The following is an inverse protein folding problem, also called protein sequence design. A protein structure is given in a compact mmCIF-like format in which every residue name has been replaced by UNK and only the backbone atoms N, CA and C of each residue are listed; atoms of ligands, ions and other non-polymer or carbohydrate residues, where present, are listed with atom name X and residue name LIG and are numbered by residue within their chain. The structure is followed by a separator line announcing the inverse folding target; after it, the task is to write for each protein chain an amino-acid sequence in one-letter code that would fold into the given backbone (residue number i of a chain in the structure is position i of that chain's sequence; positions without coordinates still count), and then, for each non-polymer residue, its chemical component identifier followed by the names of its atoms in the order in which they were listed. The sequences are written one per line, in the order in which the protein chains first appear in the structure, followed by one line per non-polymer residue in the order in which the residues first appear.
data_IF_140063332184
#
_entry.id   IF_140063332184
#
_cell.length_a   1.000
_cell.length_b   1.000
_cell.length_c   1.000
_cell.angle_alpha   90.00
_cell.angle_beta   90.00
_cell.angle_gamma   90.00
#
_symmetry.space_group_name_H-M   'P 1'
#
loop_
_entity.id
_entity.type
_entity.pdbx_description
1 polymer ?
#
# COMPACT_ATOMS: atom_id res chain seq x y z
N UNK A 1 -0.24 -0.15 3.06
CA UNK A 1 -0.63 -1.04 1.81
C UNK A 1 -1.65 -1.27 2.14
N UNK A 2 -2.68 -1.49 1.04
CA UNK A 2 -3.98 -2.27 0.99
C UNK A 2 -3.34 -3.36 -0.08
N UNK A 3 -3.13 -4.74 1.00
CA UNK A 3 -2.99 -6.15 0.76
C UNK A 3 -4.00 -7.03 1.11
N UNK A 4 -4.06 -8.07 0.37
CA UNK A 4 -5.15 -9.19 1.06
C UNK A 4 -5.23 -9.05 2.27
N UNK A 5 -6.94 -8.84 3.09
CA UNK A 5 -7.48 -8.89 4.33
C UNK A 5 -6.36 -9.67 5.41
N UNK A 6 -6.22 -9.04 6.39
CA UNK A 6 -5.72 -9.68 7.32
C UNK A 6 -6.47 -11.17 8.20
N UNK A 7 -6.31 -12.04 8.61
CA UNK A 7 -6.63 -13.32 9.10
C UNK A 7 -8.02 -13.31 10.01
N UNK A 8 -8.54 -12.48 10.18
CA UNK A 8 -10.15 -12.37 11.00
C UNK A 8 -11.50 -11.78 10.34
N UNK A 9 -11.31 -11.29 8.85
CA UNK A 9 -12.61 -11.19 8.22
C UNK A 9 -12.58 -11.16 6.54
N UNK A 10 -12.03 -11.96 5.69
CA UNK A 10 -11.40 -11.68 4.65
C UNK A 10 -13.44 -11.86 3.83
N UNK A 11 -13.39 -10.20 3.10
CA UNK A 11 -13.76 -10.51 1.88
C UNK A 11 -13.66 -11.29 0.71
N UNK A 12 -14.66 -12.22 -0.36
CA UNK A 12 -13.98 -13.00 -0.81
C UNK A 12 -14.97 -12.30 -2.34
N UNK A 13 -14.57 -12.36 -3.44
CA UNK A 13 -15.10 -12.46 -4.48
C UNK A 13 -14.26 -12.98 -5.69
N UNK A 14 -15.02 -13.29 -7.18
CA UNK A 14 -14.48 -12.96 -8.19
C UNK A 14 -13.58 -12.17 -8.95
N UNK A 15 -13.90 -10.79 -8.25
CA UNK A 15 -13.72 -9.32 -9.72
C UNK A 15 -12.07 -8.63 -8.38
N UNK A 16 -11.58 -8.37 -8.59
CA UNK A 16 -10.24 -7.39 -7.93
C UNK A 16 -10.09 -6.02 -8.68
N UNK A 17 -10.49 -4.80 -7.67
CA UNK A 17 -10.65 -3.68 -8.34
C UNK A 17 -9.29 -3.14 -7.68
N UNK A 18 -8.25 -3.01 -7.85
CA UNK A 18 -7.10 -2.05 -7.17
C UNK A 18 -6.33 -0.88 -8.00
N UNK A 19 -6.18 0.07 -7.76
CA UNK A 19 -5.72 0.77 -7.86
C UNK A 19 -4.33 1.76 -6.65
N UNK A 20 -2.74 1.92 -7.15
CA UNK A 20 -2.11 2.51 -6.57
C UNK A 20 -1.29 3.71 -7.09
N UNK A 21 -0.90 5.07 -6.42
CA UNK A 21 -0.48 6.09 -6.58
C UNK A 21 0.62 6.04 -5.71
N UNK A 22 2.06 6.60 -6.56
CA UNK A 22 3.07 6.54 -5.69
C UNK A 22 3.95 8.20 -6.27
N UNK A 23 3.91 8.74 -5.50
CA UNK A 23 4.69 9.96 -5.44
C UNK A 23 6.15 9.92 -5.07
N UNK A 24 6.74 9.88 -5.61
CA UNK A 24 8.50 9.38 -5.84
C UNK A 24 9.43 10.60 -5.43
N UNK A 25 9.66 11.10 -4.57
CA UNK A 25 11.00 12.14 -4.98
C UNK A 25 12.33 11.61 -5.49
N UNK A 26 13.35 12.51 -5.77
CA UNK A 26 14.55 12.23 -6.33
C UNK A 26 15.09 12.15 -5.30
N UNK A 27 16.01 10.83 -5.40
CA UNK A 27 17.53 10.73 -4.17
C UNK A 27 17.89 12.74 -3.42
N UNK A 28 17.67 12.81 -2.34
CA UNK A 28 18.37 13.58 -1.68
C UNK A 28 19.88 12.84 -1.17
N UNK A 29 20.84 13.72 -1.13
CA UNK A 29 22.12 13.31 -0.91
C UNK A 29 22.49 11.97 -1.71
N UNK A 30 22.32 11.97 -2.93
CA UNK A 30 22.47 10.66 -3.78
C UNK A 30 22.00 9.45 -3.11
N UNK A 31 21.65 9.04 -2.11
CA UNK A 31 21.32 7.55 -1.38
C UNK A 31 19.82 7.70 -0.69
N UNK A 32 19.12 8.98 -0.29
CA UNK A 32 18.28 8.45 0.41
C UNK A 32 16.77 9.36 -0.13
N UNK A 33 15.78 8.67 -1.10
CA UNK A 33 14.62 9.07 -1.28
C UNK A 33 13.24 8.77 -0.62
N UNK A 34 12.36 9.65 -0.75
CA UNK A 34 10.89 9.94 0.02
C UNK A 34 9.97 9.63 -1.16
N UNK A 35 8.99 8.18 -0.17
CA UNK A 35 7.48 8.06 -1.01
C UNK A 35 6.28 8.61 -0.48
N UNK A 36 5.64 8.93 -1.21
CA UNK A 36 4.29 9.05 -0.46
C UNK A 36 3.79 7.91 -1.76
N UNK A 37 2.68 7.50 -0.93
CA UNK A 37 1.59 6.46 -1.41
C UNK A 37 0.18 6.47 -0.74
N UNK A 38 -0.37 6.24 -1.85
CA UNK A 38 -2.02 6.23 -2.23
C UNK A 38 -2.55 4.98 -2.56
N UNK A 39 -3.21 3.96 -2.05
CA UNK A 39 -3.72 2.59 -2.42
C UNK A 39 -5.29 2.90 -2.48
N UNK A 40 -6.17 2.25 -3.47
CA UNK A 40 -7.69 2.39 -2.92
C UNK A 40 -8.03 1.14 -3.64
N UNK A 41 -9.09 0.08 -3.25
CA UNK A 41 -9.20 -1.48 -3.75
C UNK A 41 -10.75 -1.68 -3.03
N UNK A 42 -11.06 -3.03 -3.62
CA UNK A 42 -12.50 -2.99 -3.41
C UNK A 42 -12.64 -5.14 -4.00
N UNK A 43 -13.07 -6.22 -3.37
CA UNK A 43 -13.12 -7.33 -3.95
C UNK A 43 -14.68 -7.16 -3.78
N UNK A 44 -15.37 -7.46 -5.57
CA UNK A 44 -16.39 -7.36 -6.08
C UNK A 44 -16.98 -8.68 -6.79
N UNK A 45 -18.08 -9.05 -6.70
CA UNK A 45 -18.83 -10.25 -6.85
C UNK A 45 -19.04 -9.72 -8.61
N UNK A 46 -18.81 -10.53 -9.27
CA UNK A 46 -19.02 -10.68 -10.81
C UNK A 46 -20.63 -9.88 -11.66
N UNK A 47 -21.88 -9.60 -10.88
CA UNK A 47 -22.93 -9.17 -10.90
C UNK A 47 -23.21 -7.83 -10.32
N UNK A 48 -21.68 -7.40 -9.38
CA UNK A 48 -22.06 -6.47 -9.01
C UNK A 48 -21.00 -5.61 -8.81
N UNK A 49 -20.53 -4.60 -9.86
CA UNK A 49 -19.12 -4.02 -9.88
C UNK A 49 -19.36 -2.57 -9.51
N UNK A 50 -20.19 -2.33 -8.58
CA UNK A 50 -20.30 -1.13 -8.02
C UNK A 50 -19.37 -0.58 -6.60
N UNK A 51 -18.77 0.56 -7.00
CA UNK A 51 -17.68 0.74 -6.29
C UNK A 51 -18.18 1.57 -4.58
N UNK A 52 -18.95 0.51 -4.37
CA UNK A 52 -19.55 1.31 -2.87
C UNK A 52 -18.61 0.31 -1.81
N UNK A 53 -17.84 -0.15 -1.97
CA UNK A 53 -16.77 -1.11 -1.11
C UNK A 53 -15.91 -0.87 -1.03
N UNK A 54 -15.34 0.15 -1.82
CA UNK A 54 -13.72 0.98 -1.96
C UNK A 54 -13.15 1.14 -0.67
N UNK A 55 -11.90 0.30 -0.16
CA UNK A 55 -10.94 0.61 0.70
C UNK A 55 -10.28 1.99 0.45
N UNK A 56 -9.93 2.49 1.16
CA UNK A 56 -8.14 3.29 1.20
C UNK A 56 -7.63 3.15 2.00
N UNK A 57 -6.21 3.11 1.61
CA UNK A 57 -5.00 3.54 2.44
C UNK A 57 -3.87 4.19 1.71
N UNK A 58 -2.93 4.92 2.59
CA UNK A 58 -2.14 5.59 2.66
C UNK A 58 -0.84 5.56 3.49
N UNK A 59 0.42 5.70 2.82
CA UNK A 59 1.10 5.84 3.83
C UNK A 59 2.54 6.45 3.30
N UNK A 60 3.37 6.43 4.08
CA UNK A 60 4.84 7.16 3.07
C UNK A 60 5.89 6.00 4.06
N UNK A 61 7.55 6.37 2.80
CA UNK A 61 7.76 5.56 2.93
C UNK A 61 9.51 6.04 2.83
N UNK A 62 10.55 5.29 3.45
CA UNK A 62 12.02 5.97 2.61
C UNK A 62 12.75 5.27 1.99
N UNK A 63 13.24 5.45 1.10
CA UNK A 63 14.16 4.73 0.42
C UNK A 63 15.99 4.95 0.14
N UNK A 64 16.42 3.94 0.63
CA UNK A 64 17.81 3.75 0.71
C UNK A 64 18.51 2.81 -0.27
N UNK A 65 19.62 3.69 -1.06
CA UNK A 65 20.28 2.88 -2.39
C UNK A 65 21.51 2.55 -0.97
N UNK A 66 21.34 0.98 -1.34
CA UNK A 66 22.77 0.24 -1.10
C UNK A 66 23.76 -0.03 -2.01
N UNK A 67 25.04 -0.74 -1.45
CA UNK A 67 25.39 -1.58 -2.94
C UNK A 67 25.00 -2.73 -3.57
N UNK A 68 24.25 -2.98 -2.40
CA UNK A 68 23.00 -4.50 -2.65
C UNK A 68 22.05 -4.32 -3.72
N UNK A 69 21.45 -2.74 -3.88
CA UNK A 69 20.58 -2.66 -4.41
C UNK A 69 19.45 -1.63 -3.37
N UNK A 70 18.37 -0.91 -3.76
CA UNK A 70 17.79 0.19 -3.14
C UNK A 70 16.65 -1.06 -1.87
N UNK A 71 16.57 -0.65 -0.55
CA UNK A 71 16.39 -0.82 0.60
C UNK A 71 14.95 0.18 0.92
N UNK A 72 13.61 -0.32 1.08
CA UNK A 72 12.53 0.27 1.54
C UNK A 72 12.18 -0.01 3.45
N UNK A 73 11.64 1.03 3.32
CA UNK A 73 11.11 0.95 4.57
C UNK A 73 9.49 2.24 4.94
N UNK A 74 8.59 1.48 4.25
CA UNK A 74 7.52 2.17 4.54
C UNK A 74 6.24 1.90 5.35
N UNK A 75 5.65 2.83 5.94
CA UNK A 75 4.26 2.80 6.91
C UNK A 75 2.97 3.42 5.98
N UNK A 76 2.24 2.40 6.45
CA UNK A 76 0.96 2.69 5.43
C UNK A 76 -0.57 2.31 6.30
N UNK A 77 -1.21 2.79 6.54
CA UNK A 77 -2.50 2.95 6.82
C UNK A 77 -3.95 2.37 6.73
N UNK A 78 -4.99 2.00 6.74
CA UNK A 78 -6.26 2.10 6.27
C UNK A 78 -6.96 3.57 6.67
N UNK A 79 -7.41 4.62 5.81
CA UNK A 79 -7.72 5.69 5.59
C UNK A 79 -9.14 5.43 6.04
N UNK A 80 -10.09 4.60 5.86
CA UNK A 80 -11.35 4.45 6.22
C UNK A 80 -11.93 2.97 6.48
N UNK A 81 -12.94 2.87 7.40
CA UNK A 81 -13.47 1.57 7.55
C UNK A 81 -12.11 0.96 8.22
N UNK A 82 -11.27 1.48 9.28
CA UNK A 82 -10.02 0.94 9.73
C UNK A 82 -11.04 0.59 11.30
N UNK A 83 -10.06 -0.29 11.26
CA UNK A 83 -10.67 -1.08 13.04
C UNK A 83 -10.59 -0.12 13.86
N UNK A 84 -11.44 -0.41 15.65
CA UNK A 84 -10.54 0.34 16.38
C UNK A 84 -9.07 0.05 16.43
N UNK A 85 -8.02 1.00 17.00
CA UNK A 85 -6.70 0.42 17.17
C UNK A 85 -5.95 -0.02 15.81
N UNK A 86 -6.49 0.11 14.60
CA UNK A 86 -5.58 0.59 13.60
C UNK A 86 -4.20 1.37 13.83
N UNK A 87 -3.16 0.51 13.54
CA UNK A 87 -1.89 1.39 14.14
C UNK A 87 -1.34 1.61 12.91
N UNK A 88 -1.67 0.76 12.06
CA UNK A 88 -1.19 0.68 10.27
C UNK A 88 -0.13 -0.45 10.23
N UNK A 89 0.63 -0.76 9.08
CA UNK A 89 1.95 -1.78 9.16
C UNK A 89 2.77 -0.88 8.20
N UNK A 90 4.28 -1.52 9.10
CA UNK A 90 5.34 -1.56 8.77
C UNK A 90 5.62 -2.42 7.57
N UNK A 91 6.29 -1.97 6.30
CA UNK A 91 6.76 -3.27 5.11
C UNK A 91 8.28 -2.80 4.77
N UNK A 92 9.12 -3.26 4.82
CA UNK A 92 10.49 -3.42 4.30
C UNK A 92 10.34 -4.32 3.35
N UNK A 93 11.41 -3.31 2.23
CA UNK A 93 11.56 -4.08 0.75
C UNK A 93 12.92 -3.97 0.29
N UNK A 94 13.47 -5.00 0.26
CA UNK A 94 14.74 -5.38 -0.69
C UNK A 94 14.98 -5.41 -1.89
N UNK A 95 16.26 -4.91 -2.63
CA UNK A 95 16.25 -5.72 -3.86
C UNK A 95 15.02 -5.05 -4.95
N UNK A 96 13.82 -4.06 -4.74
CA UNK A 96 12.66 -3.86 -5.40
C UNK A 96 12.96 -3.41 -6.75
N UNK A 97 12.75 -3.52 -7.61
CA UNK A 97 12.59 -2.98 -9.05
C UNK A 97 11.54 -3.18 -9.09
N UNK A 98 10.40 -1.68 -9.40
CA UNK A 98 9.49 -1.06 -9.83
C UNK A 98 10.26 -0.78 -11.12
#
# INVERSE_FOLDING_TARGET
ALGPDTAAGGRYGPVVINGNFELRTPYILRWVGVVGFLDCGQVADQNDLQLRGLEFGAGAGIRIKTPVGPVRFDWGKRLIRAPAGDRGRFYIGILHTF
#
